data_IF_140659639149
#
_entry.id   IF_140659639149
#
_cell.length_a   1.000
_cell.length_b   1.000
_cell.length_c   1.000
_cell.angle_alpha   90.00
_cell.angle_beta   90.00
_cell.angle_gamma   90.00
#
_symmetry.space_group_name_H-M   'P 1'
#
loop_
_entity.id
_entity.type
_entity.pdbx_description
1 polymer ?
#
# COMPACT_ATOMS: atom_id res chain seq x y z
N UNK A 1 -4.00 16.25 30.28
CA UNK A 1 -4.87 15.86 28.79
C UNK A 1 -5.09 14.41 28.71
N UNK A 2 -6.23 14.41 29.60
CA UNK A 2 -6.78 12.99 29.46
C UNK A 2 -7.34 11.95 28.36
N UNK A 3 -8.28 12.63 27.97
CA UNK A 3 -8.45 11.70 26.52
C UNK A 3 -8.30 12.99 25.42
N UNK A 4 -8.15 12.35 24.33
CA UNK A 4 -8.21 12.95 23.09
C UNK A 4 -9.73 12.09 22.37
N UNK A 5 -10.53 13.14 22.07
CA UNK A 5 -11.28 13.13 20.71
C UNK A 5 -11.34 13.65 19.33
N UNK A 6 -11.30 12.69 18.27
CA UNK A 6 -11.19 13.52 17.05
C UNK A 6 -12.45 13.36 16.00
N UNK A 7 -12.77 14.63 16.07
CA UNK A 7 -14.15 14.71 15.01
C UNK A 7 -12.97 15.09 13.51
N UNK A 8 -12.86 14.03 12.34
CA UNK A 8 -12.36 14.62 11.43
C UNK A 8 -13.41 15.31 10.40
N UNK A 9 -14.21 14.70 10.54
CA UNK A 9 -16.16 15.41 9.62
C UNK A 9 -16.53 16.62 10.52
N UNK A 10 -15.83 17.82 10.86
CA UNK A 10 -16.64 19.29 11.05
C UNK A 10 -17.39 19.85 10.25
N UNK A 11 -16.85 19.17 8.97
CA UNK A 11 -17.79 19.73 7.65
C UNK A 11 -18.13 18.31 6.24
N UNK A 12 -18.99 18.52 5.68
CA UNK A 12 -19.35 17.94 4.30
C UNK A 12 -18.13 17.60 3.77
N UNK A 13 -17.29 17.28 4.04
CA UNK A 13 -16.03 16.20 2.82
C UNK A 13 -16.41 16.25 1.52
N UNK A 14 -16.82 17.06 0.79
CA UNK A 14 -17.59 16.50 -0.53
C UNK A 14 -16.33 15.89 -1.66
N UNK A 15 -15.18 16.48 -1.42
CA UNK A 15 -13.82 16.25 -2.39
C UNK A 15 -12.99 14.80 -2.48
N UNK A 16 -13.52 14.45 -0.86
CA UNK A 16 -13.01 13.09 -0.70
C UNK A 16 -14.17 12.60 -1.50
N UNK A 17 -15.55 12.17 -0.93
CA UNK A 17 -16.20 11.41 -1.89
C UNK A 17 -16.02 11.29 -3.42
N UNK A 18 -16.05 12.30 -3.88
CA UNK A 18 -15.92 12.69 -5.18
C UNK A 18 -14.81 11.83 -5.56
N UNK A 19 -13.23 12.00 -5.26
CA UNK A 19 -11.66 11.16 -5.94
C UNK A 19 -11.81 10.26 -4.87
N UNK A 20 -12.01 9.78 -3.52
CA UNK A 20 -11.52 8.58 -2.97
C UNK A 20 -13.54 8.07 -2.33
N UNK A 21 -13.98 7.91 -3.00
CA UNK A 21 -15.29 6.98 -2.69
C UNK A 21 -15.36 6.06 -1.61
N UNK A 22 -13.95 5.00 -1.86
CA UNK A 22 -13.66 3.74 -1.19
C UNK A 22 -13.31 3.68 0.45
N UNK A 23 -12.96 5.39 0.31
CA UNK A 23 -11.90 5.71 1.33
C UNK A 23 -12.68 6.87 2.45
N UNK A 24 -12.28 6.43 3.53
CA UNK A 24 -12.98 7.88 4.59
C UNK A 24 -11.67 7.98 5.18
N UNK A 25 -11.76 9.48 5.31
CA UNK A 25 -10.53 10.47 5.99
C UNK A 25 -9.30 9.91 6.92
N UNK A 26 -10.05 8.78 7.94
CA UNK A 26 -8.84 8.29 8.75
C UNK A 26 -8.31 7.36 8.02
N UNK A 27 -8.77 6.76 6.83
CA UNK A 27 -7.76 5.75 5.74
C UNK A 27 -6.64 6.36 4.67
N UNK A 28 -7.15 7.86 4.74
CA UNK A 28 -6.84 8.59 3.44
C UNK A 28 -5.21 8.84 4.06
N UNK A 29 -4.11 8.17 2.87
CA UNK A 29 -3.06 8.39 3.22
C UNK A 29 -2.26 9.05 3.45
N UNK A 30 -1.60 10.22 4.57
CA UNK A 30 -1.06 11.22 4.58
C UNK A 30 0.99 11.05 4.68
N UNK A 31 1.52 11.27 3.80
CA UNK A 31 2.78 11.11 3.89
C UNK A 31 2.96 9.52 3.72
N UNK A 32 1.88 8.50 3.48
CA UNK A 32 1.92 7.23 2.74
C UNK A 32 1.98 6.11 4.06
N UNK A 33 1.39 7.12 5.19
CA UNK A 33 0.79 6.30 6.67
C UNK A 33 -0.98 6.82 6.55
N UNK A 34 -1.59 6.13 7.55
CA UNK A 34 -3.14 6.10 7.18
C UNK A 34 -3.16 7.33 8.45
N UNK A 35 -4.14 8.48 8.49
CA UNK A 35 -4.36 9.62 8.86
C UNK A 35 -4.63 8.88 10.05
N UNK A 36 -5.72 8.12 10.72
CA UNK A 36 -5.81 7.81 12.12
C UNK A 36 -4.66 7.09 13.28
N UNK A 37 -3.64 6.58 12.04
CA UNK A 37 -2.05 6.55 13.12
C UNK A 37 -1.43 8.10 13.46
N UNK A 38 -1.58 8.83 12.88
CA UNK A 38 -0.89 9.74 13.01
C UNK A 38 -1.75 10.80 14.57
N UNK A 39 -3.09 10.37 14.44
CA UNK A 39 -4.10 10.84 15.82
C UNK A 39 -3.41 9.80 16.91
N UNK A 40 -3.31 8.39 16.97
CA UNK A 40 -2.72 7.41 17.45
C UNK A 40 -1.25 7.94 18.28
N UNK A 41 -0.75 8.46 17.07
CA UNK A 41 1.13 8.93 17.50
C UNK A 41 0.82 10.34 18.45
N UNK A 42 -0.55 11.08 17.89
CA UNK A 42 -0.80 12.58 18.86
C UNK A 42 -0.70 11.94 20.45
N UNK A 43 -1.97 11.08 20.48
CA UNK A 43 -2.64 10.47 21.47
C UNK A 43 -1.41 9.98 22.33
N UNK A 44 -0.65 9.40 22.01
CA UNK A 44 0.41 8.58 22.92
C UNK A 44 1.56 9.33 23.26
N UNK A 45 1.68 11.08 22.61
CA UNK A 45 2.61 11.85 22.94
C UNK A 45 2.26 13.01 24.03
N UNK A 46 0.73 13.39 23.78
CA UNK A 46 -0.18 13.75 24.54
C UNK A 46 0.12 13.02 26.16
N UNK A 47 0.08 11.70 25.90
CA UNK A 47 0.11 10.92 27.22
C UNK A 47 -1.63 10.88 27.50
N UNK A 48 -1.77 10.52 26.30
CA UNK A 48 -3.59 10.52 26.86
C UNK A 48 -4.09 8.68 27.14
N UNK A 49 -5.29 9.02 28.10
CA UNK A 49 -5.33 7.64 28.91
C UNK A 49 -6.43 6.92 27.36
N UNK A 50 -7.07 7.48 26.58
CA UNK A 50 -7.85 7.43 25.62
C UNK A 50 -7.95 8.47 24.49
N UNK A 51 -8.19 7.65 23.20
CA UNK A 51 -8.34 8.02 22.38
C UNK A 51 -9.93 7.75 21.47
N UNK A 52 -10.53 8.73 21.61
CA UNK A 52 -12.00 8.29 21.01
C UNK A 52 -12.17 9.26 18.93
N UNK A 53 -11.84 8.15 18.07
CA UNK A 53 -11.89 8.89 16.59
C UNK A 53 -13.53 8.54 15.92
N UNK A 54 -14.39 9.67 15.48
CA UNK A 54 -15.74 10.04 15.45
C UNK A 54 -15.54 9.67 13.70
N UNK A 55 -16.66 8.90 13.50
CA UNK A 55 -16.53 8.88 12.17
C UNK A 55 -18.39 8.79 11.52
N UNK A 56 -18.55 9.56 10.18
CA UNK A 56 -20.30 9.56 9.77
C UNK A 56 -21.02 8.61 9.84
N UNK A 57 -19.95 7.23 9.43
CA UNK A 57 -20.91 6.14 9.48
C UNK A 57 -19.85 4.64 9.85
N UNK A 58 -20.10 4.24 10.29
CA UNK A 58 -18.83 3.02 10.94
C UNK A 58 -18.49 2.10 10.14
N UNK A 59 -17.03 2.41 9.44
CA UNK A 59 -15.78 1.88 8.95
C UNK A 59 -15.45 0.66 9.60
N UNK A 60 -15.82 -0.87 8.99
CA UNK A 60 -15.75 -1.83 9.70
C UNK A 60 -13.28 -2.24 9.32
N UNK A 61 -13.61 -1.84 8.13
CA UNK A 61 -11.85 -2.07 7.58
C UNK A 61 -11.13 -0.63 8.68
N UNK A 62 -11.30 0.28 8.64
CA UNK A 62 -11.01 1.56 10.09
C UNK A 62 -10.77 1.00 11.22
N UNK A 63 -11.78 0.19 11.45
CA UNK A 63 -12.13 -0.34 12.96
C UNK A 63 -10.69 -1.73 13.65
N UNK A 64 -11.44 -2.26 11.96
CA UNK A 64 -9.86 -3.69 12.27
C UNK A 64 -8.75 -3.06 12.28
N UNK A 65 -8.27 -1.71 11.22
CA UNK A 65 -6.92 -1.35 11.23
C UNK A 65 -6.67 -0.80 12.07
N UNK A 66 -7.33 -0.15 13.53
CA UNK A 66 -6.57 0.13 14.46
C UNK A 66 -6.67 -0.67 15.44
N UNK A 67 -7.63 -1.95 15.47
CA UNK A 67 -7.46 -2.69 16.52
C UNK A 67 -6.07 -3.47 16.47
N UNK A 68 -5.34 -3.22 14.88
CA UNK A 68 -4.14 -4.33 14.68
C UNK A 68 -3.20 -2.90 14.61
N UNK A 69 -3.55 -2.01 15.14
CA UNK A 69 -1.98 -1.03 15.30
C UNK A 69 -1.50 -1.05 16.76
N UNK A 70 -0.40 -1.08 16.66
CA UNK A 70 0.25 -1.24 18.04
C UNK A 70 0.11 0.35 18.85
N UNK A 71 -0.88 0.39 19.71
CA UNK A 71 -1.41 1.31 20.52
C UNK A 71 -0.89 1.39 22.14
N UNK A 72 -0.30 0.71 22.61
CA UNK A 72 0.14 0.18 23.85
C UNK A 72 -0.39 -0.12 24.50
N UNK A 73 -0.75 1.03 25.70
CA UNK A 73 -1.89 0.95 26.92
C UNK A 73 -2.64 1.76 26.39
N UNK A 74 -3.00 2.41 25.35
CA UNK A 74 -3.89 3.71 24.81
C UNK A 74 -5.26 2.94 24.82
N UNK A 75 -6.35 3.29 25.00
CA UNK A 75 -7.98 2.67 24.83
C UNK A 75 -8.22 3.16 23.68
N UNK A 76 -8.38 2.56 22.69
CA UNK A 76 -9.16 2.73 21.39
C UNK A 76 -10.24 2.72 20.99
N UNK A 77 -11.28 3.52 20.81
CA UNK A 77 -12.63 3.69 20.66
C UNK A 77 -12.76 3.95 18.73
N UNK A 78 -13.62 3.52 18.56
CA UNK A 78 -13.96 4.08 17.00
C UNK A 78 -16.09 3.88 16.75
N UNK A 79 -16.16 5.18 17.00
CA UNK A 79 -17.56 4.94 16.26
C UNK A 79 -18.58 6.20 15.60
N UNK A 80 -19.59 5.69 15.33
CA UNK A 80 -20.41 6.56 14.52
C UNK A 80 -20.84 8.01 15.25
N UNK A 81 -20.64 9.26 14.45
CA UNK A 81 -21.22 10.15 15.04
C UNK A 81 -20.28 11.63 15.13
N UNK A 82 -19.28 10.98 13.84
CA UNK A 82 -18.70 12.43 13.59
C UNK A 82 -20.22 13.36 12.18
N UNK A 83 -19.60 14.13 12.18
CA UNK A 83 -20.14 15.22 11.11
C UNK A 83 -20.96 16.45 11.93
N UNK A 84 -20.82 16.02 13.04
CA UNK A 84 -21.54 17.46 13.91
C UNK A 84 -20.62 19.05 13.50
N UNK A 85 -20.89 19.60 13.73
CA UNK A 85 -20.77 21.27 13.24
C UNK A 85 -19.89 21.71 14.25
N UNK A 86 -20.12 21.78 15.73
CA UNK A 86 -19.93 21.96 16.92
C UNK A 86 -19.44 21.18 18.18
N UNK A 87 -18.25 21.90 18.45
CA UNK A 87 -17.12 21.11 19.35
C UNK A 87 -18.27 20.56 20.59
N UNK A 88 -18.75 21.85 21.26
CA UNK A 88 -19.89 22.22 22.47
C UNK A 88 -21.08 20.61 22.16
N UNK A 89 -21.55 20.60 20.83
CA UNK A 89 -21.96 19.48 20.67
C UNK A 89 -21.44 18.16 20.84
N UNK A 90 -20.73 17.77 20.33
CA UNK A 90 -19.75 16.93 20.57
C UNK A 90 -19.50 16.36 22.14
N UNK A 91 -19.81 17.52 22.85
CA UNK A 91 -18.89 17.27 24.81
C UNK A 91 -20.29 16.96 24.69
N UNK A 92 -21.41 18.03 24.65
CA UNK A 92 -22.63 17.34 25.16
C UNK A 92 -23.17 15.60 25.14
N UNK A 93 -22.71 15.48 23.77
CA UNK A 93 -22.88 14.29 23.79
C UNK A 93 -21.74 12.48 23.68
N UNK A 94 -20.59 13.48 24.20
CA UNK A 94 -19.65 12.35 24.53
C UNK A 94 -18.82 12.81 26.07
N UNK A 95 -19.38 14.15 26.55
CA UNK A 95 -18.97 14.49 28.07
C UNK A 95 -18.90 13.56 28.70
N UNK A 96 -19.75 12.11 29.05
CA UNK A 96 -19.20 11.18 30.32
C UNK A 96 -17.98 10.54 29.73
N UNK A 97 -17.71 10.34 28.83
CA UNK A 97 -16.58 9.55 28.33
C UNK A 97 -15.27 10.22 27.87
N UNK A 98 -15.74 11.62 27.31
CA UNK A 98 -13.98 12.62 27.73
C UNK A 98 -13.93 12.87 29.15
N UNK A 99 -14.59 12.78 29.99
CA UNK A 99 -14.30 13.83 31.04
C UNK A 99 -14.10 15.13 30.97
N UNK A 100 -14.04 15.49 32.28
CA UNK A 100 -13.24 17.37 32.27
C UNK A 100 -11.86 17.56 31.56
N UNK A 101 -11.10 16.80 31.27
CA UNK A 101 -9.34 16.93 30.40
C UNK A 101 -9.44 16.20 29.12
N UNK A 102 -10.07 17.15 28.34
CA UNK A 102 -10.25 16.47 26.88
C UNK A 102 -9.75 17.39 25.65
N UNK A 103 -8.55 16.46 25.00
CA UNK A 103 -8.22 16.90 23.89
C UNK A 103 -8.86 16.96 22.44
N UNK A 104 -9.55 17.97 21.81
CA UNK A 104 -10.43 17.41 20.97
C UNK A 104 -9.66 18.05 19.70
N UNK A 105 -9.51 17.70 18.50
CA UNK A 105 -9.25 18.04 16.92
C UNK A 105 -10.37 17.67 16.35
N UNK A 106 -10.92 19.17 15.89
CA UNK A 106 -12.33 19.36 14.77
C UNK A 106 -11.86 20.02 13.69
N UNK A 107 -12.07 18.57 12.90
CA UNK A 107 -12.01 19.25 11.29
C UNK A 107 -10.70 18.00 11.23
N UNK A 108 -10.51 17.45 9.98
CA UNK A 108 -9.08 16.79 9.38
C UNK A 108 -7.92 17.40 9.48
N UNK A 109 -7.57 17.60 10.27
CA UNK A 109 -5.60 18.66 10.40
C UNK A 109 -4.86 17.50 11.32
N UNK A 110 -3.52 18.04 11.41
CA UNK A 110 -2.36 17.34 11.28
C UNK A 110 -1.67 18.99 11.88
N UNK A 111 -1.41 18.60 13.69
CA UNK A 111 -0.67 19.87 14.04
C UNK A 111 0.68 19.43 13.91
N UNK A 112 1.34 21.32 13.47
CA UNK A 112 2.77 21.47 13.28
C UNK A 112 3.53 21.02 13.69
N UNK A 113 5.30 20.79 13.96
CA UNK A 113 5.75 20.85 14.80
C UNK A 113 6.24 21.70 15.98
N UNK A 114 5.53 21.10 17.30
CA UNK A 114 5.53 21.91 18.76
C UNK A 114 5.55 21.06 19.70
N UNK A 115 6.47 21.40 20.81
CA UNK A 115 6.52 20.67 22.01
C UNK A 115 5.30 20.62 22.62
N UNK A 116 4.70 19.93 23.92
CA UNK A 116 3.75 19.76 24.22
C UNK A 116 3.27 20.95 25.19
N UNK A 117 4.65 21.31 25.62
CA UNK A 117 4.40 22.73 26.79
C UNK A 117 4.34 23.84 25.89
N UNK A 118 4.80 24.29 24.66
CA UNK A 118 3.91 24.97 23.56
C UNK A 118 2.23 24.94 22.83
N UNK A 119 2.03 23.55 23.27
CA UNK A 119 0.58 23.05 22.96
C UNK A 119 -0.23 23.60 24.12
N UNK A 120 0.31 22.93 25.50
CA UNK A 120 -0.43 23.74 26.77
C UNK A 120 -0.17 25.25 26.74
N UNK A 121 0.65 25.47 26.20
CA UNK A 121 0.44 27.18 26.69
C UNK A 121 -0.15 28.17 25.68
N UNK A 122 -0.81 27.40 24.36
CA UNK A 122 -1.39 28.35 22.85
C UNK A 122 -2.73 28.45 23.22
N UNK A 123 -3.59 27.61 24.46
CA UNK A 123 -5.06 27.69 24.35
C UNK A 123 -5.55 28.85 25.17
N UNK A 124 -6.83 29.71 24.73
CA UNK A 124 -6.98 30.55 24.96
C UNK A 124 -8.21 30.52 25.08
N UNK A 125 -8.86 31.06 26.25
CA UNK A 125 -10.70 30.80 26.59
C UNK A 125 -11.90 30.95 24.72
N UNK A 126 -12.35 30.41 24.44
CA UNK A 126 -13.22 30.08 23.78
C UNK A 126 -15.00 30.92 24.03
N UNK A 127 -14.92 31.51 22.98
CA UNK A 127 -16.47 32.24 22.82
C UNK A 127 -17.73 31.83 22.39
N UNK A 128 -16.59 30.98 21.49
CA UNK A 128 -18.17 30.69 20.83
C UNK A 128 -18.04 28.84 20.91
N UNK A 129 -19.10 28.46 20.08
CA UNK A 129 -19.54 26.75 20.43
C UNK A 129 -18.43 25.68 19.57
N UNK A 130 -17.52 26.37 19.04
CA UNK A 130 -16.54 25.61 18.58
C UNK A 130 -17.28 25.21 17.05
N UNK A 131 -17.36 25.69 15.96
CA UNK A 131 -17.52 25.84 14.70
C UNK A 131 -16.15 25.78 14.06
N UNK A 132 -15.49 26.51 13.96
CA UNK A 132 -14.77 26.36 13.11
C UNK A 132 -13.30 25.37 13.35
N UNK A 133 -12.52 24.57 12.48
CA UNK A 133 -11.43 23.54 12.34
C UNK A 133 -10.62 24.13 13.00
N UNK A 134 -10.36 23.16 14.17
CA UNK A 134 -9.21 23.81 15.18
C UNK A 134 -8.95 22.50 16.42
N UNK A 135 -7.73 22.83 16.93
CA UNK A 135 -7.33 21.91 18.07
C UNK A 135 -7.95 23.08 19.62
N UNK A 136 -8.82 22.34 20.11
CA UNK A 136 -9.52 22.49 21.12
C UNK A 136 -9.33 21.79 22.49
N UNK A 137 -9.24 22.44 23.94
CA UNK A 137 -9.22 21.43 25.20
C UNK A 137 -10.21 22.42 26.08
N UNK A 138 -10.59 20.81 26.34
CA UNK A 138 -11.75 21.21 27.24
C UNK A 138 -11.70 20.78 28.49
N UNK A 139 -11.22 21.57 29.52
CA UNK A 139 -10.82 22.09 30.64
C UNK A 139 -11.71 22.31 31.73
N UNK A 140 -12.40 21.66 33.41
CA UNK A 140 -12.82 22.14 34.15
C UNK A 140 -14.01 23.08 33.99
N UNK A 141 -14.91 22.09 32.49
CA UNK A 141 -16.31 23.23 32.67
C UNK A 141 -15.95 24.09 31.12
N UNK A 142 -14.51 24.36 30.90
CA UNK A 142 -14.16 25.78 30.25
C UNK A 142 -13.90 25.00 28.66
N UNK A 143 -14.64 25.83 27.64
CA UNK A 143 -13.64 25.31 26.79
C UNK A 143 -12.66 26.22 26.12
N UNK A 144 -11.63 25.55 25.76
CA UNK A 144 -10.14 26.69 25.29
C UNK A 144 -9.74 26.36 23.71
N UNK A 145 -9.37 26.99 22.78
CA UNK A 145 -9.19 26.98 21.50
C UNK A 145 -7.41 27.45 21.24
N UNK A 146 -6.72 26.21 20.50
CA UNK A 146 -5.30 26.75 20.99
C UNK A 146 -5.11 27.88 19.33
N UNK A 147 -4.31 28.02 19.20
CA UNK A 147 -3.51 28.80 18.45
C UNK A 147 -2.34 28.54 17.68
N UNK A 148 -2.40 27.24 17.66
CA UNK A 148 -0.95 26.70 17.18
C UNK A 148 -1.38 26.60 15.42
N UNK A 149 0.07 26.75 15.02
CA UNK A 149 -0.60 26.56 13.48
C UNK A 149 -0.77 25.14 12.89
N UNK A 150 -1.58 24.63 12.37
CA UNK A 150 -1.92 23.01 12.04
C UNK A 150 -2.22 23.18 10.35
N UNK A 151 -1.82 21.92 9.53
CA UNK A 151 -2.02 21.79 8.36
C UNK A 151 -3.59 21.35 8.15
N UNK A 152 -4.18 21.94 7.41
CA UNK A 152 -5.63 21.78 7.27
C UNK A 152 -6.04 20.88 6.12
N UNK A 153 -6.93 19.80 5.88
CA UNK A 153 -7.41 19.12 4.64
C UNK A 153 -8.63 19.25 4.43
N UNK A 154 -9.19 19.99 3.88
CA UNK A 154 -10.54 20.39 3.28
C UNK A 154 -10.84 20.35 2.06
N UNK A 155 -9.39 20.24 0.98
CA UNK A 155 -9.67 20.10 -0.51
C UNK A 155 -8.75 19.14 -1.04
N UNK A 156 -8.49 18.55 -2.40
CA UNK A 156 -8.12 17.68 -2.92
C UNK A 156 -6.87 18.15 -2.99
N UNK A 157 -6.64 19.87 -3.08
CA UNK A 157 -5.47 20.84 -3.97
C UNK A 157 -4.75 20.50 -2.28
N UNK A 158 -5.28 20.97 -1.15
CA UNK A 158 -4.91 20.85 0.11
C UNK A 158 -4.34 19.50 0.51
N UNK A 159 -4.79 18.28 0.44
CA UNK A 159 -4.39 16.73 0.80
C UNK A 159 -3.29 16.77 -0.40
N UNK A 160 -3.13 17.25 -1.05
CA UNK A 160 -1.77 17.05 -2.05
C UNK A 160 -0.43 17.93 -0.97
N UNK A 161 -1.04 19.32 -1.38
CA UNK A 161 -0.08 19.77 -0.31
C UNK A 161 0.61 19.03 0.84
N UNK A 162 -0.36 18.99 2.15
CA UNK A 162 -0.13 18.20 2.88
C UNK A 162 0.59 16.84 3.05
N UNK A 163 0.43 16.45 2.01
CA UNK A 163 1.53 15.08 2.23
C UNK A 163 2.93 15.60 2.08
N UNK A 164 3.31 16.73 0.89
CA UNK A 164 4.45 17.18 0.75
C UNK A 164 5.34 17.94 2.19
N UNK A 165 4.04 18.90 2.64
CA UNK A 165 4.35 19.39 4.02
C UNK A 165 4.93 18.33 5.23
N UNK A 166 3.95 17.49 5.55
CA UNK A 166 4.43 16.31 6.30
C UNK A 166 5.63 15.58 5.94
N UNK A 167 6.33 15.33 5.24
CA UNK A 167 6.99 14.70 4.24
C UNK A 167 8.21 15.63 4.38
N UNK A 168 8.29 16.63 4.57
CA UNK A 168 9.44 17.58 5.27
C UNK A 168 9.06 18.09 6.64
N UNK A 169 8.46 18.12 7.74
CA UNK A 169 8.32 18.27 8.81
C UNK A 169 9.03 16.75 9.57
N UNK A 170 10.03 17.20 10.71
CA UNK A 170 10.36 16.13 11.71
C UNK A 170 9.56 15.62 12.60
N UNK A 171 8.46 16.38 12.53
CA UNK A 171 7.59 16.17 13.96
C UNK A 171 7.03 14.65 13.33
N UNK A 172 6.80 14.61 12.32
CA UNK A 172 6.25 13.39 11.91
C UNK A 172 6.72 12.06 12.07
N UNK A 173 5.99 10.97 12.46
CA UNK A 173 6.71 9.51 12.24
C UNK A 173 6.58 9.07 11.43
N UNK A 174 7.22 9.40 9.87
CA UNK A 174 7.28 8.73 8.75
C UNK A 174 7.09 7.36 8.23
N UNK A 175 6.38 6.79 7.39
CA UNK A 175 7.06 5.26 7.29
C UNK A 175 8.27 4.81 6.65
N UNK A 176 8.98 4.01 7.27
CA UNK A 176 10.35 3.18 6.82
C UNK A 176 11.17 2.43 8.07
N UNK A 177 11.85 1.64 7.18
CA UNK A 177 12.91 1.07 7.71
C UNK A 177 14.16 1.91 8.01
N UNK A 178 14.50 2.60 6.78
CA UNK A 178 15.50 2.84 6.88
C UNK A 178 15.49 4.58 6.19
N UNK A 179 16.45 5.37 6.20
CA UNK A 179 16.50 6.61 6.29
C UNK A 179 17.38 6.59 4.90
N UNK A 180 17.91 7.46 3.86
CA UNK A 180 18.82 7.93 3.52
C UNK A 180 18.33 8.64 2.61
N UNK A 181 19.35 10.17 2.51
CA UNK A 181 19.13 11.51 1.87
C UNK A 181 17.59 11.36 1.79
N UNK A 182 17.23 11.84 3.07
CA UNK A 182 15.40 12.12 3.08
C UNK A 182 14.60 10.86 1.95
N UNK A 183 15.26 9.86 1.67
CA UNK A 183 14.38 8.79 1.62
C UNK A 183 14.35 7.63 1.98
N UNK A 184 12.74 7.22 2.36
CA UNK A 184 12.22 6.22 3.51
C UNK A 184 11.54 5.18 2.58
N UNK A 185 12.19 4.47 3.53
CA UNK A 185 12.38 3.07 2.25
C UNK A 185 11.43 1.77 3.27
N UNK A 186 10.47 1.46 2.70
CA UNK A 186 9.85 0.43 3.65
C UNK A 186 10.37 -0.78 3.08
N UNK A 187 9.54 -2.09 3.93
CA UNK A 187 10.01 -3.24 3.84
C UNK A 187 10.25 -3.92 2.33
N UNK A 188 11.01 -4.90 1.97
CA UNK A 188 11.05 -5.43 0.47
C UNK A 188 10.76 -4.74 -0.68
N UNK A 189 11.45 -3.66 -0.68
CA UNK A 189 11.79 -2.68 -1.61
C UNK A 189 12.78 -2.76 -2.57
N UNK A 190 11.98 -3.65 -3.58
CA UNK A 190 12.97 -3.74 -5.40
C UNK A 190 13.41 -2.57 -5.72
N UNK A 191 14.49 -2.09 -5.89
CA UNK A 191 14.94 -1.42 -6.81
C UNK A 191 16.18 -1.87 -7.89
N UNK A 192 15.68 -1.87 -9.28
CA UNK A 192 16.15 -2.16 -10.66
C UNK A 192 17.44 -0.94 -10.42
N UNK A 193 18.51 -1.32 -11.31
CA UNK A 193 19.58 -0.91 -11.94
C UNK A 193 19.05 0.43 -12.71
N UNK A 194 19.83 1.53 -12.70
CA UNK A 194 19.89 2.53 -13.16
C UNK A 194 18.46 3.44 -13.06
N UNK A 195 18.09 3.18 -11.71
CA UNK A 195 17.13 4.21 -11.44
C UNK A 195 18.01 5.46 -10.77
N UNK A 196 17.11 6.43 -10.75
CA UNK A 196 17.00 7.79 -10.28
C UNK A 196 16.41 8.32 -8.63
N UNK A 197 16.93 7.93 -7.90
CA UNK A 197 15.98 8.45 -6.79
C UNK A 197 16.43 10.13 -5.94
N UNK A 198 15.26 10.70 -5.75
CA UNK A 198 15.73 11.74 -5.32
C UNK A 198 14.66 12.15 -3.87
N UNK A 199 14.96 12.67 -2.77
CA UNK A 199 14.25 12.94 -1.43
C UNK A 199 13.37 14.52 -2.12
N UNK A 200 12.56 14.67 -1.14
CA UNK A 200 12.02 13.93 -0.17
C UNK A 200 11.51 12.64 -0.80
N UNK A 201 11.44 11.63 -0.47
CA UNK A 201 10.39 10.38 -1.11
C UNK A 201 10.52 9.32 0.42
N UNK A 202 8.88 8.87 -0.05
CA UNK A 202 8.77 7.69 0.29
C UNK A 202 8.10 6.48 -0.32
N UNK A 203 8.71 5.23 -0.06
CA UNK A 203 8.89 4.13 -0.91
C UNK A 203 8.54 3.05 0.18
N UNK A 204 6.97 2.71 0.33
CA UNK A 204 6.29 1.71 1.16
C UNK A 204 7.09 0.40 1.00
N UNK A 205 6.64 -0.45 1.77
CA UNK A 205 6.75 -2.27 1.56
C UNK A 205 5.97 -2.49 0.48
N UNK A 206 6.94 -3.45 0.30
CA UNK A 206 6.58 -4.45 -1.64
C UNK A 206 6.53 -3.35 -2.49
N UNK A 207 7.56 -2.09 -2.62
CA UNK A 207 7.27 -1.15 -3.81
C UNK A 207 8.61 -1.84 -4.47
N UNK A 208 7.60 -1.90 -6.03
CA UNK A 208 8.89 -2.50 -7.26
C UNK A 208 9.39 -1.12 -8.47
N UNK A 209 10.31 -0.75 -7.99
CA UNK A 209 11.04 0.24 -9.55
C UNK A 209 11.56 -0.78 -10.35
N UNK A 210 11.57 -0.24 -11.35
CA UNK A 210 12.14 -0.83 -12.98
C UNK A 210 13.17 -0.35 -13.43
N UNK A 211 14.04 -0.88 -13.96
CA UNK A 211 15.37 0.34 -14.91
C UNK A 211 14.83 1.23 -15.49
N UNK A 212 16.16 2.19 -14.94
CA UNK A 212 16.11 3.81 -15.89
C UNK A 212 14.63 4.32 -16.05
N UNK A 213 13.72 4.35 -14.66
CA UNK A 213 13.21 5.05 -13.52
C UNK A 213 13.46 5.91 -12.71
N UNK A 214 12.54 7.36 -12.94
CA UNK A 214 13.36 8.53 -11.95
C UNK A 214 12.11 8.52 -11.27
N UNK A 215 12.21 8.32 -10.08
CA UNK A 215 11.56 8.86 -8.75
C UNK A 215 11.91 10.12 -7.86
N UNK A 216 11.28 11.18 -7.87
CA UNK A 216 11.62 12.09 -7.26
C UNK A 216 10.84 12.62 -6.34
N UNK A 217 10.90 13.35 -5.49
CA UNK A 217 9.88 14.31 -4.59
C UNK A 217 8.54 13.45 -4.51
N UNK A 218 8.30 12.03 -4.18
CA UNK A 218 7.17 11.15 -3.95
C UNK A 218 6.84 10.75 -3.28
N UNK A 219 5.57 10.33 -3.28
CA UNK A 219 5.00 9.15 -1.92
C UNK A 219 4.76 7.88 -2.87
N UNK A 220 5.23 7.01 -3.11
CA UNK A 220 4.79 5.58 -3.48
C UNK A 220 4.48 4.44 -2.11
N UNK A 221 3.25 4.43 -2.68
CA UNK A 221 1.58 3.48 -1.73
C UNK A 221 2.32 1.76 -1.29
N UNK A 222 2.47 1.14 -0.72
CA UNK A 222 2.22 -0.29 -0.56
C UNK A 222 1.94 -1.04 -1.76
N UNK A 223 2.62 -1.74 -1.96
CA UNK A 223 2.43 -2.95 -3.47
C UNK A 223 2.30 -2.34 -4.87
N UNK A 224 2.93 -1.28 -4.66
CA UNK A 224 2.95 -0.66 -6.15
C UNK A 224 4.24 -0.54 -6.82
N UNK A 225 3.68 -0.76 -8.12
CA UNK A 225 4.85 -1.12 -9.24
C UNK A 225 5.17 -0.12 -9.93
N UNK A 226 6.31 0.41 -10.44
CA UNK A 226 6.84 1.33 -11.64
C UNK A 226 7.10 0.77 -12.64
N UNK A 227 7.00 0.92 -13.37
CA UNK A 227 7.23 0.28 -14.81
C UNK A 227 8.56 0.96 -15.30
N UNK A 228 9.06 0.83 -16.37
CA UNK A 228 10.84 1.14 -16.70
C UNK A 228 10.63 2.35 -17.43
N UNK A 229 11.74 3.21 -17.36
CA UNK A 229 11.66 4.39 -18.10
C UNK A 229 10.55 4.97 -18.15
N UNK A 230 10.26 5.40 -16.89
CA UNK A 230 8.71 6.14 -15.89
C UNK A 230 9.55 7.16 -15.27
N UNK A 231 8.63 8.45 -15.19
CA UNK A 231 9.23 9.71 -14.26
C UNK A 231 8.17 9.89 -13.54
N UNK A 232 8.67 9.81 -12.22
CA UNK A 232 7.51 10.13 -11.08
C UNK A 232 8.09 10.97 -10.15
N UNK A 233 7.81 12.60 -10.39
CA UNK A 233 7.65 13.54 -10.02
C UNK A 233 6.61 14.23 -8.98
N UNK A 234 7.32 14.80 -7.68
CA UNK A 234 6.33 15.49 -7.17
C UNK A 234 4.65 14.66 -7.49
N UNK A 235 4.53 13.65 -6.66
CA UNK A 235 3.49 12.90 -6.90
C UNK A 235 2.91 11.60 -6.06
N UNK A 236 2.12 11.61 -5.58
CA UNK A 236 1.18 10.50 -4.89
C UNK A 236 0.72 9.11 -5.50
N UNK A 237 1.62 8.20 -5.17
CA UNK A 237 0.58 6.89 -5.75
C UNK A 237 0.25 6.18 -4.70
N UNK A 238 -0.70 5.94 -4.57
CA UNK A 238 -1.45 5.20 -3.88
C UNK A 238 -1.05 3.50 -3.62
N UNK A 239 -1.50 2.62 -2.41
CA UNK A 239 -1.25 1.41 -2.65
C UNK A 239 -1.99 1.11 -3.58
N UNK A 240 -1.27 -0.49 -4.16
CA UNK A 240 -1.83 -1.45 -5.02
C UNK A 240 -1.84 -0.61 -6.57
N UNK A 241 -0.95 0.00 -6.65
CA UNK A 241 -1.03 0.71 -8.56
C UNK A 241 0.43 0.94 -8.98
N UNK A 242 -0.22 0.24 -10.66
CA UNK A 242 0.57 -0.30 -11.53
C UNK A 242 0.87 1.41 -12.04
N UNK A 243 1.99 1.96 -12.51
CA UNK A 243 2.36 3.10 -13.08
C UNK A 243 3.18 2.26 -14.57
N UNK A 244 2.64 2.24 -15.46
CA UNK A 244 2.82 2.02 -17.00
C UNK A 244 4.38 2.96 -17.50
N UNK A 245 4.62 1.48 -17.83
CA UNK A 245 6.43 2.07 -18.30
C UNK A 245 6.21 3.29 -19.22
N UNK A 246 7.28 4.22 -19.38
CA UNK A 246 7.52 5.57 -20.15
C UNK A 246 6.32 6.64 -20.20
N UNK A 247 5.64 6.63 -18.85
CA UNK A 247 4.54 7.41 -18.69
C UNK A 247 5.69 8.40 -17.74
N UNK A 248 5.28 9.71 -17.97
CA UNK A 248 5.53 10.91 -16.82
C UNK A 248 4.33 11.37 -16.06
N UNK A 249 4.48 11.11 -14.82
CA UNK A 249 3.86 11.51 -13.75
C UNK A 249 4.45 13.03 -13.04
N UNK A 250 3.57 13.96 -12.86
CA UNK A 250 4.03 15.49 -12.26
C UNK A 250 2.81 16.01 -11.72
N UNK A 251 3.14 16.16 -10.59
CA UNK A 251 2.28 16.95 -10.06
C UNK A 251 0.75 16.35 -9.81
N UNK A 252 0.73 14.98 -9.69
CA UNK A 252 -0.66 14.48 -9.73
C UNK A 252 -0.62 13.47 -8.87
N UNK A 253 -1.86 12.43 -8.64
CA UNK A 253 -2.35 11.66 -7.49
C UNK A 253 -2.66 10.34 -8.28
N UNK A 254 -1.78 9.07 -8.05
CA UNK A 254 -2.47 8.28 -8.82
C UNK A 254 -3.12 7.37 -8.20
N UNK A 255 -3.52 6.77 -8.82
CA UNK A 255 -5.31 6.05 -7.22
C UNK A 255 -5.12 4.65 -8.35
N UNK A 256 -5.22 3.34 -7.95
CA UNK A 256 -6.09 2.46 -8.89
C UNK A 256 -7.04 2.61 -10.43
N UNK A 257 -6.46 2.56 -10.75
CA UNK A 257 -7.11 3.30 -12.24
C UNK A 257 -7.36 4.44 -12.37
N UNK A 258 -6.96 5.49 -11.82
CA UNK A 258 -7.61 6.92 -12.25
C UNK A 258 -5.69 7.61 -11.81
N UNK A 259 -5.96 8.66 -12.49
CA UNK A 259 -4.66 9.74 -12.12
C UNK A 259 -5.77 10.93 -11.96
N UNK A 260 -5.51 11.85 -10.81
CA UNK A 260 -6.48 12.87 -10.89
C UNK A 260 -5.40 14.18 -10.36
N UNK A 261 -5.24 15.17 -11.10
CA UNK A 261 -5.07 16.55 -11.20
C UNK A 261 -5.72 17.23 -9.37
N UNK A 262 -4.36 17.50 -8.65
CA UNK A 262 -5.38 18.27 -7.89
C UNK A 262 -5.46 19.26 -7.63
N UNK A 263 -4.91 20.17 -8.58
CA UNK A 263 -4.87 21.83 -8.80
C UNK A 263 -6.06 22.22 -9.59
N UNK A 264 -6.45 21.50 -10.87
CA UNK A 264 -7.65 21.42 -12.01
C UNK A 264 -8.72 20.51 -11.25
N UNK A 265 -8.89 19.61 -10.48
CA UNK A 265 -9.82 18.19 -10.42
C UNK A 265 -9.96 17.69 -11.63
N UNK A 266 -9.33 17.33 -12.35
CA UNK A 266 -9.63 16.83 -13.59
C UNK A 266 -9.02 15.45 -13.20
N UNK A 267 -10.01 14.03 -13.11
CA UNK A 267 -9.80 12.79 -13.44
C UNK A 267 -9.72 12.04 -14.82
N UNK A 268 -8.68 11.83 -14.82
CA UNK A 268 -8.39 10.35 -15.77
C UNK A 268 -8.76 9.37 -15.59
N UNK A 269 -9.81 8.79 -15.87
CA UNK A 269 -9.78 7.45 -15.55
C UNK A 269 -9.30 6.42 -16.61
N UNK A 270 -9.14 5.16 -15.96
CA UNK A 270 -8.71 4.19 -17.00
C UNK A 270 -9.66 3.74 -18.16
N UNK A 271 -11.03 3.65 -17.43
CA UNK A 271 -11.74 3.28 -18.86
C UNK A 271 -11.90 4.56 -20.03
N UNK A 272 -11.09 5.70 -19.76
CA UNK A 272 -11.24 6.32 -21.30
C UNK A 272 -9.65 6.37 -21.82
N UNK A 273 -9.10 5.91 -21.12
CA UNK A 273 -8.03 5.42 -22.08
C UNK A 273 -6.81 3.75 -21.95
N UNK A 274 -8.26 3.24 -23.21
CA UNK A 274 -7.36 1.85 -23.87
C UNK A 274 -5.61 1.95 -23.71
N UNK A 275 -5.19 3.22 -23.88
CA UNK A 275 -3.49 3.08 -24.46
C UNK A 275 -2.66 3.39 -23.11
N UNK A 276 -3.15 4.12 -21.60
CA UNK A 276 -2.17 4.58 -21.12
C UNK A 276 -1.95 3.30 -19.92
N UNK A 277 -2.86 2.50 -19.81
CA UNK A 277 -3.32 1.36 -18.74
C UNK A 277 -3.15 -0.13 -19.02
N UNK A 278 -2.66 -0.21 -20.55
CA UNK A 278 -2.75 -1.66 -20.66
C UNK A 278 -1.48 -2.65 -20.33
N UNK A 279 -2.31 -3.45 -19.75
CA UNK A 279 -1.86 -5.13 -20.34
C UNK A 279 -2.45 -4.99 -21.78
N UNK A 280 -1.26 -5.53 -23.00
CA UNK A 280 -1.79 -6.32 -24.08
C UNK A 280 -3.24 -7.03 -24.13
N UNK A 281 -4.32 -6.42 -23.65
CA UNK A 281 -6.02 -7.81 -23.60
C UNK A 281 -6.50 -7.40 -24.51
N UNK A 282 -6.86 -7.46 -26.30
CA UNK A 282 -7.86 -8.70 -25.93
C UNK A 282 -7.24 -9.84 -27.33
N UNK A 283 -6.28 -9.50 -27.96
CA UNK A 283 -5.82 -10.25 -29.42
C UNK A 283 -4.91 -11.30 -29.15
N UNK A 284 -4.03 -11.03 -27.70
CA UNK A 284 -2.91 -11.96 -27.68
C UNK A 284 -3.39 -12.75 -26.49
N UNK A 285 -4.54 -13.19 -25.76
CA UNK A 285 -4.20 -14.08 -24.60
C UNK A 285 -4.57 -15.39 -24.83
N UNK A 286 -4.80 -15.32 -26.38
CA UNK A 286 -5.21 -16.89 -27.07
C UNK A 286 -4.17 -17.19 -27.59
N UNK A 287 -3.14 -16.39 -28.09
CA UNK A 287 -1.85 -16.52 -28.54
C UNK A 287 -0.33 -16.96 -27.32
N UNK A 288 -0.55 -16.60 -26.15
CA UNK A 288 -0.49 -16.90 -24.85
C UNK A 288 -0.29 -18.02 -24.21
N UNK A 289 -1.90 -18.41 -24.37
CA UNK A 289 -2.22 -19.55 -23.90
C UNK A 289 -1.84 -20.62 -24.66
N UNK A 290 -2.18 -20.54 -26.08
CA UNK A 290 -1.08 -21.44 -27.40
C UNK A 290 0.10 -21.76 -27.12
N UNK A 291 1.04 -21.02 -26.66
CA UNK A 291 2.39 -20.41 -26.33
C UNK A 291 2.73 -21.51 -25.33
N UNK A 292 2.04 -21.38 -24.21
CA UNK A 292 1.97 -22.13 -22.72
C UNK A 292 1.98 -23.40 -23.29
N UNK A 293 1.06 -24.07 -23.77
CA UNK A 293 0.69 -25.18 -24.27
C UNK A 293 1.53 -26.13 -24.95
N UNK A 294 2.41 -24.98 -25.70
CA UNK A 294 3.40 -25.54 -27.00
C UNK A 294 4.53 -26.26 -26.05
N UNK A 295 4.91 -24.41 -24.96
CA UNK A 295 5.59 -24.94 -24.41
C UNK A 295 5.47 -26.16 -23.45
N UNK A 296 4.68 -26.12 -22.66
CA UNK A 296 4.31 -27.37 -21.36
C UNK A 296 4.23 -29.29 -22.71
N UNK A 297 3.48 -28.83 -23.70
CA UNK A 297 3.85 -29.92 -24.78
C UNK A 297 5.40 -30.64 -24.51
N UNK A 298 6.06 -29.77 -25.32
CA UNK A 298 7.39 -30.06 -25.11
C UNK A 298 8.42 -30.74 -23.94
N UNK A 299 7.84 -29.76 -23.15
CA UNK A 299 8.52 -29.98 -21.79
C UNK A 299 7.70 -31.58 -21.34
N UNK A 300 6.30 -32.07 -21.61
CA UNK A 300 6.10 -33.09 -21.28
C UNK A 300 6.32 -34.25 -22.43
N UNK A 301 6.90 -33.98 -23.28
CA UNK A 301 7.85 -35.32 -23.95
C UNK A 301 8.80 -35.33 -24.08
N UNK A 302 9.70 -34.09 -23.52
CA UNK A 302 11.40 -34.61 -23.22
C UNK A 302 11.38 -35.26 -22.08
N UNK A 303 10.27 -34.90 -20.82
CA UNK A 303 10.07 -35.06 -19.92
C UNK A 303 10.09 -36.83 -19.84
N UNK A 304 8.83 -37.09 -20.32
CA UNK A 304 8.31 -38.69 -20.62
C UNK A 304 9.65 -39.76 -20.37
N UNK A 305 10.50 -39.99 -21.24
CA UNK A 305 11.51 -40.77 -20.94
C UNK A 305 12.32 -40.64 -19.28
N UNK A 306 12.65 -39.56 -19.05
CA UNK A 306 13.44 -39.54 -17.58
C UNK A 306 12.25 -39.89 -16.91
N UNK A 307 10.93 -39.26 -17.05
CA UNK A 307 10.34 -39.73 -15.80
C UNK A 307 9.85 -40.98 -15.54
N UNK A 308 9.78 -41.96 -16.67
CA UNK A 308 9.39 -43.48 -16.56
C UNK A 308 10.77 -43.67 -16.09
N UNK A 309 11.60 -43.49 -16.53
CA UNK A 309 12.90 -44.57 -15.58
C UNK A 309 13.00 -44.33 -14.28
N UNK A 310 12.43 -42.88 -13.68
CA UNK A 310 12.52 -42.57 -12.74
C UNK A 310 11.73 -43.44 -11.35
N UNK A 311 10.75 -43.32 -12.37
CA UNK A 311 9.25 -43.86 -12.13
C UNK A 311 9.12 -44.17 -10.70
N UNK A 312 9.28 -46.50 -10.54
CA UNK A 312 9.70 -47.13 -9.66
C UNK A 312 10.34 -46.17 -8.13
N UNK A 313 10.98 -45.30 -8.78
CA UNK A 313 12.19 -44.93 -7.61
C UNK A 313 11.54 -43.48 -7.09
N UNK A 314 10.49 -42.74 -7.88
CA UNK A 314 9.41 -41.62 -7.36
C UNK A 314 8.75 -42.23 -6.57
N UNK A 315 7.87 -43.36 -6.81
CA UNK A 315 6.93 -44.01 -6.09
C UNK A 315 7.26 -44.41 -4.87
N UNK A 316 8.39 -45.07 -4.71
CA UNK A 316 9.16 -45.06 -2.99
C UNK A 316 9.33 -44.06 -2.37
N UNK A 317 9.96 -43.15 -3.01
CA UNK A 317 10.73 -41.88 -2.94
C UNK A 317 10.03 -40.76 -2.61
N UNK A 318 9.18 -40.42 -3.21
CA UNK A 318 8.59 -39.19 -3.52
C UNK A 318 9.38 -37.94 -2.85
N UNK A 319 9.89 -37.83 -1.80
CA UNK A 319 10.55 -36.81 -1.47
C UNK A 319 12.49 -36.86 -1.43
N UNK A 320 12.34 -37.68 -3.19
CA UNK A 320 13.90 -37.42 -3.01
C UNK A 320 14.14 -36.39 -3.57
N UNK A 321 15.71 -35.72 -3.09
CA UNK A 321 16.20 -34.40 -3.83
C UNK A 321 16.09 -34.91 -5.57
N UNK A 322 16.95 -35.98 -5.66
CA UNK A 322 17.10 -35.87 -7.03
C UNK A 322 15.91 -35.48 -7.80
N UNK A 323 14.89 -35.98 -7.86
CA UNK A 323 13.57 -36.30 -8.44
C UNK A 323 12.83 -34.50 -8.14
N UNK A 324 13.31 -33.71 -7.46
CA UNK A 324 13.03 -32.25 -7.12
C UNK A 324 14.17 -31.62 -8.16
N UNK A 325 15.36 -31.77 -8.24
CA UNK A 325 16.56 -31.53 -9.18
C UNK A 325 16.05 -31.61 -10.55
N UNK A 326 15.84 -32.41 -10.73
CA UNK A 326 15.57 -32.72 -12.16
C UNK A 326 14.08 -32.53 -12.89
N UNK A 327 13.16 -31.65 -11.36
CA UNK A 327 11.79 -30.87 -11.33
C UNK A 327 11.04 -32.07 -11.92
N UNK A 328 11.23 -33.63 -11.85
CA UNK A 328 10.39 -34.08 -12.26
C UNK A 328 8.86 -34.85 -10.93
N UNK A 329 8.95 -33.56 -10.00
CA UNK A 329 7.86 -33.01 -9.05
C UNK A 329 6.58 -32.49 -9.94
N UNK A 330 7.08 -31.58 -11.10
CA UNK A 330 5.98 -30.64 -11.77
C UNK A 330 5.73 -31.36 -13.03
N UNK A 331 6.20 -32.85 -13.60
CA UNK A 331 6.04 -33.28 -14.75
C UNK A 331 4.62 -33.59 -14.59
N UNK A 332 3.56 -34.58 -13.67
CA UNK A 332 2.07 -34.29 -14.13
C UNK A 332 1.61 -32.98 -14.07
N UNK A 333 2.44 -32.01 -13.80
CA UNK A 333 1.49 -30.43 -14.14
C UNK A 333 1.42 -30.26 -15.39
N UNK A 334 2.73 -30.62 -16.07
CA UNK A 334 2.84 -30.17 -17.58
C UNK A 334 1.55 -30.91 -18.40
N UNK A 335 0.98 -31.71 -17.81
CA UNK A 335 -0.09 -32.88 -18.51
C UNK A 335 -1.29 -31.96 -18.04
N UNK A 336 -0.96 -31.31 -16.95
CA UNK A 336 -2.60 -30.75 -16.09
C UNK A 336 -2.41 -29.09 -16.96
N UNK A 337 -1.90 -28.72 -17.47
CA UNK A 337 -1.56 -27.19 -18.49
C UNK A 337 -2.38 -27.99 -19.78
N UNK A 338 -2.07 -29.28 -20.16
CA UNK A 338 -2.37 -29.46 -21.62
C UNK A 338 -3.96 -29.73 -21.63
N UNK A 339 -4.55 -30.90 -20.21
CA UNK A 339 -5.74 -31.10 -20.31
C UNK A 339 -6.99 -30.98 -19.61
N UNK A 340 -5.97 -30.27 -18.07
CA UNK A 340 -7.18 -29.44 -17.35
C UNK A 340 -7.17 -28.24 -17.16
N UNK A 341 -6.24 -27.37 -17.85
CA UNK A 341 -6.70 -25.83 -18.21
C UNK A 341 -5.97 -24.97 -16.89
N UNK A 342 -4.98 -25.92 -16.75
CA UNK A 342 -3.75 -25.78 -15.65
C UNK A 342 -3.08 -24.31 -16.08
N UNK A 343 -2.82 -23.51 -15.81
CA UNK A 343 -1.53 -22.47 -15.99
C UNK A 343 -0.57 -22.78 -16.08
N UNK A 344 0.34 -22.62 -16.96
CA UNK A 344 2.28 -23.20 -17.02
C UNK A 344 2.76 -22.03 -16.27
N UNK A 345 2.63 -20.79 -16.02
CA UNK A 345 3.52 -19.90 -14.67
C UNK A 345 1.99 -19.16 -14.60
N UNK A 346 2.27 -18.96 -13.27
CA UNK A 346 1.11 -18.27 -12.45
C UNK A 346 0.78 -16.84 -12.97
N UNK A 347 -0.39 -16.76 -13.32
CA UNK A 347 -0.97 -15.03 -14.09
C UNK A 347 -1.16 -14.59 -12.82
N UNK A 348 -1.81 -14.83 -11.99
CA UNK A 348 -2.63 -14.26 -10.81
C UNK A 348 -2.11 -14.49 -9.45
N UNK A 349 -1.90 -13.61 -8.23
CA UNK A 349 -1.62 -14.32 -7.25
C UNK A 349 -2.29 -14.78 -6.49
N UNK A 350 -3.58 -15.15 -6.32
CA UNK A 350 -4.79 -15.80 -6.55
C UNK A 350 -4.99 -17.14 -6.83
N UNK A 351 -3.91 -17.68 -8.15
CA UNK A 351 -5.01 -18.42 -8.64
C UNK A 351 -3.45 -19.77 -8.17
N UNK A 352 -3.96 -20.34 -7.71
CA UNK A 352 -3.33 -21.37 -6.80
C UNK A 352 -2.71 -22.66 -7.90
N UNK A 353 -3.55 -23.17 -8.96
CA UNK A 353 -3.71 -24.10 -9.96
C UNK A 353 -2.29 -23.35 -11.42
N UNK A 354 -1.16 -23.38 -11.09
CA UNK A 354 -0.11 -23.34 -11.84
C UNK A 354 1.63 -24.44 -11.80
N UNK A 355 2.04 -24.16 -12.40
CA UNK A 355 3.31 -25.59 -12.66
C UNK A 355 4.46 -24.64 -12.06
N UNK A 356 4.73 -23.35 -12.58
CA UNK A 356 5.81 -21.98 -12.62
C UNK A 356 5.65 -20.97 -12.29
N UNK A 357 6.08 -20.17 -11.18
CA UNK A 357 6.38 -18.69 -10.69
C UNK A 357 7.27 -17.86 -10.55
N UNK A 358 7.28 -16.91 -11.17
CA UNK A 358 7.68 -15.49 -11.99
C UNK A 358 8.98 -15.55 -10.72
N UNK A 359 8.36 -15.70 -9.63
CA UNK A 359 9.65 -15.80 -8.01
C UNK A 359 10.74 -16.32 -8.22
N UNK A 360 10.55 -17.61 -8.83
CA UNK A 360 11.99 -18.72 -8.93
C UNK A 360 12.84 -18.07 -10.11
N UNK A 361 12.60 -17.33 -10.97
CA UNK A 361 13.79 -16.44 -11.85
C UNK A 361 14.44 -15.98 -10.74
N UNK A 362 14.36 -15.08 -9.26
CA UNK A 362 15.02 -14.10 -8.93
C UNK A 362 15.81 -14.93 -7.72
N UNK A 363 14.72 -15.98 -6.61
CA UNK A 363 15.11 -16.99 -5.89
C UNK A 363 14.13 -17.90 -5.66
N UNK A 364 15.04 -19.44 -5.00
CA UNK A 364 14.10 -20.24 -4.50
C UNK A 364 13.59 -19.73 -3.19
N UNK A 365 14.41 -18.57 -2.39
CA UNK A 365 14.59 -18.54 -1.19
C UNK A 365 13.15 -17.15 -0.49
N UNK A 366 12.61 -17.03 -1.84
CA UNK A 366 11.78 -15.65 -1.85
C UNK A 366 10.80 -15.61 -1.34
N UNK A 367 10.40 -14.72 -0.20
CA UNK A 367 9.41 -14.95 1.14
C UNK A 367 8.12 -14.39 0.21
N UNK A 368 7.14 -14.95 0.80
CA UNK A 368 5.72 -15.25 0.24
C UNK A 368 5.12 -13.83 -0.47
N UNK A 369 5.29 -12.38 0.15
CA UNK A 369 4.79 -11.34 -0.07
C UNK A 369 5.87 -10.83 -1.33
N UNK A 370 7.35 -11.04 -1.30
CA UNK A 370 8.20 -11.57 -2.51
C UNK A 370 7.37 -11.98 -4.02
N UNK A 371 7.10 -13.15 -3.86
CA UNK A 371 6.56 -13.81 -4.37
C UNK A 371 5.40 -13.49 -4.87
N UNK A 372 4.52 -12.60 -4.64
CA UNK A 372 3.50 -12.12 -4.81
C UNK A 372 3.66 -11.09 -5.61
N UNK A 373 4.81 -10.02 -5.27
CA UNK A 373 5.09 -9.30 -6.38
C UNK A 373 5.20 -9.27 -7.67
N UNK A 374 6.10 -10.75 -7.61
CA UNK A 374 6.90 -11.13 -9.19
C UNK A 374 5.22 -11.85 -9.79
N UNK A 375 4.38 -12.34 -9.17
CA UNK A 375 3.45 -12.37 -9.72
C UNK A 375 2.40 -11.62 -10.20
N UNK A 376 2.38 -10.07 -9.53
CA UNK A 376 2.14 -8.57 -10.51
C UNK A 376 2.75 -8.36 -11.10
N UNK A 377 3.78 -8.07 -11.61
CA UNK A 377 5.07 -7.97 -12.33
C UNK A 377 4.75 -8.91 -13.17
N UNK A 378 4.77 -10.72 -13.49
CA UNK A 378 4.52 -11.33 -15.17
C UNK A 378 2.84 -11.00 -15.04
N UNK A 379 2.16 -10.21 -14.31
CA UNK A 379 0.38 -10.35 -14.63
C UNK A 379 0.96 -9.12 -15.94
N UNK A 380 1.43 -8.01 -15.64
CA UNK A 380 1.34 -6.77 -16.22
C UNK A 380 2.76 -7.24 -17.38
N UNK A 381 3.20 -7.92 -17.29
CA UNK A 381 4.56 -7.65 -18.21
C UNK A 381 4.38 -9.00 -19.36
N UNK A 382 3.52 -10.29 -18.86
CA UNK A 382 2.85 -11.22 -19.37
C UNK A 382 3.06 -11.28 -21.76
N UNK A 383 4.45 -11.84 -21.77
CA UNK A 383 4.95 -12.32 -23.18
C UNK A 383 5.22 -13.58 -23.25
N UNK A 384 5.37 -13.83 -24.30
CA UNK A 384 5.86 -15.26 -24.72
C UNK A 384 7.33 -15.61 -24.13
N UNK A 385 8.47 -14.72 -24.57
CA UNK A 385 9.44 -14.57 -24.33
C UNK A 385 9.48 -14.90 -22.81
N UNK A 386 8.61 -13.62 -22.03
CA UNK A 386 8.57 -13.85 -20.74
C UNK A 386 8.56 -15.50 -20.33
N UNK A 387 7.45 -15.87 -20.74
CA UNK A 387 7.17 -17.48 -20.14
C UNK A 387 8.40 -18.36 -20.74
N UNK A 388 9.07 -18.24 -21.71
CA UNK A 388 10.18 -18.97 -21.74
C UNK A 388 11.07 -18.81 -20.91
N UNK A 389 11.63 -17.31 -20.09
CA UNK A 389 12.54 -16.95 -19.36
C UNK A 389 12.39 -17.68 -18.25
N UNK A 390 10.83 -17.68 -17.60
CA UNK A 390 10.52 -18.36 -16.26
C UNK A 390 11.13 -19.65 -16.68
N UNK A 391 10.53 -20.29 -17.46
CA UNK A 391 10.57 -21.90 -17.54
C UNK A 391 12.14 -22.42 -17.29
N UNK A 392 12.94 -21.55 -18.43
CA UNK A 392 13.86 -22.38 -18.36
C UNK A 392 15.04 -21.83 -17.44
N UNK A 393 15.05 -20.40 -16.70
CA UNK A 393 15.42 -20.11 -15.43
C UNK A 393 14.67 -21.07 -14.27
N UNK A 394 13.88 -20.79 -14.05
CA UNK A 394 13.43 -21.97 -12.99
C UNK A 394 14.02 -23.60 -13.02
N UNK A 395 13.76 -24.03 -14.14
CA UNK A 395 14.39 -25.72 -14.40
C UNK A 395 15.92 -25.16 -14.39
N UNK A 396 16.77 -24.32 -14.75
CA UNK A 396 18.09 -24.29 -14.21
C UNK A 396 18.64 -24.13 -12.68
N UNK A 397 17.60 -23.29 -12.45
CA UNK A 397 17.73 -22.64 -10.91
C UNK A 397 17.58 -24.24 -9.98
N UNK A 398 16.77 -25.43 -10.65
CA UNK A 398 16.65 -26.41 -9.80
C UNK A 398 18.04 -27.16 -9.69
N UNK A 399 17.89 -27.22 -10.92
CA UNK A 399 19.50 -28.10 -11.41
C UNK A 399 20.48 -27.90 -10.41
N UNK A 400 20.55 -26.70 -10.18
CA UNK A 400 21.68 -26.08 -9.40
C UNK A 400 21.43 -25.98 -7.95
N UNK A 401 20.16 -26.20 -7.44
CA UNK A 401 20.16 -25.68 -6.08
C UNK A 401 21.14 -26.52 -5.58
N UNK A 402 21.51 -26.19 -4.12
CA UNK A 402 21.84 -26.65 -3.11
C UNK A 402 21.36 -27.42 -2.45
N UNK A 403 21.26 -28.27 -1.25
CA UNK A 403 20.52 -29.02 -0.51
C UNK A 403 19.90 -27.97 0.84
N UNK A 404 20.36 -27.11 0.96
CA UNK A 404 20.39 -26.14 1.69
C UNK A 404 18.92 -25.59 1.38
N UNK A 405 18.80 -24.84 0.30
CA UNK A 405 17.65 -24.53 -0.62
C UNK A 405 16.63 -25.00 -0.64
N UNK A 406 16.97 -26.08 -0.83
CA UNK A 406 15.43 -27.40 -0.68
C UNK A 406 14.66 -27.38 0.03
N UNK A 407 15.28 -27.61 1.58
CA UNK A 407 14.79 -27.45 2.78
C UNK A 407 13.91 -26.61 3.14
N UNK A 408 13.76 -25.35 2.53
CA UNK A 408 13.27 -23.85 3.26
C UNK A 408 12.17 -23.34 1.60
N UNK A 409 12.38 -23.54 0.70
CA UNK A 409 11.35 -24.03 -0.44
C UNK A 409 10.18 -25.18 -0.56
#
# INVERSE_FOLDING_TARGET
MKHLLVNPYSQPQEWCKEYFPDRSLGMMPVAGRCAAEYFIDLALRCESESLLLLGPTYNEHLAEHLMNTKNGDLSLDYRKGGGHFSVRYLLETYGEECGDDCLILHGMLMPKAHTLEELQNSFEPCNDDGFADGIYYYKDGVLLKSNIEFYLIDSLESYFNVNFQVLNDDFYNLPGYSMTDNIHTGTNVVIKNDCTLSGPLVLRDNTFLEMKSSVANAIVGERSLVDKESVVEHSIIFDRTYVAGKLEIKNKIVTPGRIIDPFSGGVLERNSFSYAFSPIQNRSAWILRLWEHFIALILAVVGLIPYLLILPYYLTHKKSHWCWKLSMDRYPGYWAVLFFCKELVKSHPANEHYVFQMGEIYGLQNTPEQRRIYDYYYHYHCSCFLVLQVVLRSLGKRGFATYVERKRS
#
